data_IF_281002808320
#
_entry.id   IF_281002808320
#
_cell.length_a   1.000
_cell.length_b   1.000
_cell.length_c   1.000
_cell.angle_alpha   90.00
_cell.angle_beta   90.00
_cell.angle_gamma   90.00
#
_symmetry.space_group_name_H-M   'P 1'
#
loop_
_entity.id
_entity.type
_entity.pdbx_description
1 polymer ?
#
# COMPACT_ATOMS: atom_id res chain seq x y z
N UNK A 1 7.03 6.19 42.12
CA UNK A 1 7.88 7.31 41.61
C UNK A 1 7.98 8.12 42.00
N UNK A 2 8.71 9.01 42.73
CA UNK A 2 9.59 10.50 42.51
C UNK A 2 8.90 11.48 41.73
N UNK A 3 7.93 11.13 40.16
CA UNK A 3 7.70 11.92 39.40
C UNK A 3 6.76 12.54 39.66
N UNK A 4 6.56 13.89 39.11
CA UNK A 4 5.16 14.62 39.16
C UNK A 4 4.96 15.11 37.75
N UNK A 5 3.43 15.69 37.92
CA UNK A 5 3.50 16.24 36.15
C UNK A 5 3.78 17.58 36.44
N UNK A 6 3.97 18.68 37.30
CA UNK A 6 5.19 19.78 36.94
C UNK A 6 6.43 19.66 36.81
N UNK A 7 7.17 18.25 37.11
CA UNK A 7 8.52 17.80 36.91
C UNK A 7 8.55 17.94 35.24
N UNK A 8 7.74 16.99 35.07
CA UNK A 8 7.72 16.65 33.17
C UNK A 8 7.52 17.72 32.51
N UNK A 9 6.23 18.79 33.01
CA UNK A 9 6.14 19.67 31.99
C UNK A 9 7.24 20.84 32.52
N UNK A 10 8.19 20.93 33.29
CA UNK A 10 9.58 21.56 32.77
C UNK A 10 10.09 20.75 32.54
N UNK A 11 10.75 19.49 32.50
CA UNK A 11 11.81 18.45 31.51
C UNK A 11 11.57 17.23 31.50
N UNK A 12 12.04 16.91 30.53
CA UNK A 12 11.93 15.01 30.40
C UNK A 12 12.80 14.52 31.80
N UNK A 13 12.50 13.04 32.07
CA UNK A 13 13.31 12.23 33.16
C UNK A 13 13.21 10.92 32.56
N UNK A 14 14.67 10.30 33.07
CA UNK A 14 14.73 9.13 32.59
C UNK A 14 14.16 8.35 33.75
N UNK A 15 13.53 7.02 33.08
CA UNK A 15 13.22 6.22 33.95
C UNK A 15 14.56 5.21 34.59
N UNK A 16 14.78 4.56 35.77
CA UNK A 16 13.98 4.77 37.10
C UNK A 16 13.89 6.32 37.64
N UNK A 17 12.98 6.14 38.52
CA UNK A 17 12.94 7.80 39.71
C UNK A 17 11.84 7.36 40.35
N UNK A 18 12.93 6.84 41.69
CA UNK A 18 12.06 6.53 42.90
C UNK A 18 11.85 7.94 43.66
N UNK A 19 11.50 7.58 44.89
CA UNK A 19 11.01 9.00 45.65
C UNK A 19 12.32 9.22 46.48
N UNK A 20 12.14 11.08 46.29
CA UNK A 20 13.69 11.68 46.91
C UNK A 20 14.91 11.97 45.63
N UNK A 21 14.60 10.98 44.53
CA UNK A 21 15.64 11.36 43.40
C UNK A 21 15.60 12.40 42.75
N UNK A 22 16.41 13.07 42.75
CA UNK A 22 17.14 14.48 42.09
C UNK A 22 16.67 14.06 40.31
N UNK A 23 17.57 13.27 39.78
CA UNK A 23 17.21 12.34 38.52
C UNK A 23 17.29 11.22 37.91
N UNK A 24 16.89 10.82 36.96
CA UNK A 24 16.85 9.42 36.21
C UNK A 24 18.01 8.89 36.71
N UNK A 25 17.96 7.55 36.38
CA UNK A 25 18.55 6.73 36.02
C UNK A 25 19.31 6.51 33.97
N UNK A 26 20.13 6.93 33.68
CA UNK A 26 21.08 6.69 32.01
C UNK A 26 21.17 5.53 31.75
N UNK A 27 21.36 4.48 32.54
CA UNK A 27 21.63 3.17 32.41
C UNK A 27 21.31 2.33 33.56
N UNK A 28 20.92 1.25 33.17
CA UNK A 28 20.57 -0.30 34.09
C UNK A 28 21.87 -0.55 34.79
N UNK A 29 21.84 -1.45 35.79
CA UNK A 29 22.99 -2.49 36.01
C UNK A 29 23.76 -2.12 35.98
N UNK A 30 24.78 -1.00 36.01
CA UNK A 30 26.20 -0.41 35.66
C UNK A 30 27.07 -0.76 37.36
N UNK A 31 26.47 -1.20 38.20
CA UNK A 31 26.60 -1.40 38.95
C UNK A 31 26.86 -3.32 38.87
N UNK A 32 25.90 -3.85 38.30
CA UNK A 32 26.12 -5.54 37.68
C UNK A 32 25.30 -6.36 38.78
N UNK A 33 24.69 -5.72 39.47
CA UNK A 33 23.41 -5.79 39.79
C UNK A 33 21.79 -6.02 39.08
N UNK A 34 21.74 -7.14 38.78
CA UNK A 34 20.57 -7.39 37.81
C UNK A 34 19.08 -7.70 38.56
N UNK A 35 18.03 -7.59 38.04
CA UNK A 35 16.90 -8.28 38.93
C UNK A 35 16.49 -9.55 38.82
N UNK A 36 17.19 -10.27 40.30
CA UNK A 36 17.09 -11.87 40.22
C UNK A 36 17.61 -11.92 41.75
N UNK A 37 16.92 -12.68 42.38
CA UNK A 37 17.06 -13.60 43.80
C UNK A 37 18.89 -13.41 44.04
N UNK A 38 19.78 -13.49 43.29
CA UNK A 38 21.34 -13.24 43.27
C UNK A 38 22.00 -11.79 43.44
N UNK A 39 20.93 -11.20 42.46
CA UNK A 39 21.98 -9.96 41.62
C UNK A 39 22.38 -10.41 41.03
N UNK A 40 22.27 -11.26 40.52
CA UNK A 40 23.07 -11.90 39.31
C UNK A 40 22.70 -12.07 37.71
N UNK A 41 23.03 -11.93 36.48
CA UNK A 41 22.87 -12.02 35.36
C UNK A 41 22.24 -13.87 35.23
N UNK A 42 20.94 -14.21 34.57
CA UNK A 42 21.18 -15.76 34.33
C UNK A 42 21.09 -16.14 32.85
N UNK A 43 21.98 -17.01 32.62
CA UNK A 43 22.27 -17.30 31.41
C UNK A 43 20.83 -18.62 30.86
N UNK A 44 20.41 -18.68 29.76
CA UNK A 44 19.29 -19.08 29.72
C UNK A 44 20.03 -20.32 28.67
N UNK A 45 20.01 -21.04 29.02
CA UNK A 45 20.17 -22.76 27.96
C UNK A 45 18.66 -22.87 27.16
N UNK A 46 18.25 -22.63 26.09
CA UNK A 46 17.28 -23.21 25.32
C UNK A 46 17.46 -23.84 24.37
N UNK A 47 16.65 -24.88 24.34
CA UNK A 47 16.65 -25.50 22.40
C UNK A 47 16.12 -24.97 21.83
N UNK A 48 16.99 -25.32 20.79
CA UNK A 48 16.13 -24.75 19.33
C UNK A 48 15.19 -25.43 18.93
N UNK A 49 13.61 -24.73 18.39
CA UNK A 49 12.53 -25.37 18.79
C UNK A 49 12.54 -24.80 16.86
N UNK A 50 11.54 -25.85 16.10
CA UNK A 50 11.24 -25.65 14.82
C UNK A 50 10.12 -24.50 14.39
N UNK A 51 10.18 -24.48 13.43
CA UNK A 51 8.75 -23.30 13.02
C UNK A 51 7.31 -24.60 13.56
N UNK A 52 6.48 -24.40 13.61
CA UNK A 52 5.74 -24.82 14.17
C UNK A 52 4.56 -25.32 13.01
N UNK A 53 4.50 -23.97 11.94
CA UNK A 53 4.25 -24.60 10.47
C UNK A 53 4.91 -24.70 9.25
N UNK A 54 5.93 -25.78 9.04
CA UNK A 54 7.03 -25.65 8.13
C UNK A 54 6.55 -25.30 6.87
N UNK A 55 7.10 -25.29 5.46
CA UNK A 55 6.02 -25.33 4.16
C UNK A 55 6.58 -26.70 3.80
N UNK A 56 5.63 -26.99 2.48
CA UNK A 56 5.60 -28.09 2.24
C UNK A 56 4.78 -28.14 0.73
N UNK A 57 4.84 -28.98 0.60
CA UNK A 57 4.76 -29.17 -1.06
C UNK A 57 2.98 -28.69 -1.48
N UNK A 58 2.58 -28.94 -0.67
CA UNK A 58 1.03 -28.04 -0.64
C UNK A 58 0.88 -26.56 -0.49
N UNK A 59 2.37 -26.39 0.49
CA UNK A 59 2.08 -24.80 0.97
C UNK A 59 3.49 -24.70 0.75
N UNK A 60 4.47 -24.07 -0.47
CA UNK A 60 6.02 -24.05 -0.80
C UNK A 60 6.26 -22.53 -0.52
N UNK A 61 5.53 -21.57 -0.07
CA UNK A 61 6.34 -20.43 0.16
C UNK A 61 5.85 -19.93 1.67
N UNK A 62 7.50 -19.87 1.83
CA UNK A 62 7.27 -18.72 3.54
C UNK A 62 6.62 -17.06 3.37
N UNK A 63 5.62 -17.00 4.09
CA UNK A 63 4.95 -15.80 4.11
C UNK A 63 5.49 -14.69 5.07
N UNK A 64 6.29 -13.78 4.71
CA UNK A 64 6.70 -12.86 5.99
C UNK A 64 5.47 -11.76 6.17
N UNK A 65 5.45 -11.07 7.06
CA UNK A 65 4.40 -10.01 7.64
C UNK A 65 5.42 -8.79 8.13
N UNK A 66 5.10 -7.39 7.80
CA UNK A 66 5.80 -6.56 7.91
C UNK A 66 4.92 -5.45 8.21
N UNK A 67 5.67 -4.09 8.57
CA UNK A 67 4.72 -2.78 8.11
C UNK A 67 5.43 -1.93 7.31
N UNK A 68 4.63 -1.05 6.69
CA UNK A 68 4.59 -0.16 6.03
C UNK A 68 5.06 1.51 6.66
N UNK A 69 6.37 1.88 6.63
CA UNK A 69 6.47 2.89 6.85
C UNK A 69 5.49 4.32 7.50
N UNK A 70 4.65 4.37 6.04
CA UNK A 70 3.47 5.40 6.39
C UNK A 70 2.38 5.34 7.20
N UNK A 71 2.48 3.82 7.83
CA UNK A 71 0.86 3.09 8.35
C UNK A 71 1.16 3.00 9.53
N UNK A 72 0.44 3.11 10.60
CA UNK A 72 0.48 2.61 11.98
C UNK A 72 -0.64 1.69 12.76
N UNK A 73 0.28 0.76 12.95
CA UNK A 73 -0.82 -0.69 13.34
C UNK A 73 -1.95 -0.76 12.47
N UNK A 74 -3.45 -1.24 12.74
CA UNK A 74 -3.98 -1.01 11.86
C UNK A 74 -4.96 -0.27 11.22
N UNK A 75 -4.01 1.01 11.25
CA UNK A 75 -4.45 2.58 10.13
C UNK A 75 -5.82 2.95 10.71
N UNK A 76 -6.46 2.23 11.94
CA UNK A 76 -6.83 3.45 13.12
C UNK A 76 -7.24 4.89 12.41
N UNK A 77 -6.30 5.34 12.30
CA UNK A 77 -6.02 7.16 11.89
C UNK A 77 -5.09 7.18 10.91
N UNK A 78 -4.03 6.41 10.61
CA UNK A 78 -3.59 6.52 9.20
C UNK A 78 -3.96 6.18 7.69
N UNK A 79 -5.05 5.26 8.25
CA UNK A 79 -5.73 4.78 6.99
C UNK A 79 -6.81 5.50 6.27
N UNK A 80 -6.86 6.49 7.41
CA UNK A 80 -8.16 7.64 6.68
C UNK A 80 -7.72 9.02 5.89
N UNK A 81 -6.29 8.78 5.72
CA UNK A 81 -5.38 9.99 5.66
C UNK A 81 -4.61 9.58 4.05
N UNK A 82 -5.60 10.36 2.96
CA UNK A 82 -4.94 9.85 1.67
C UNK A 82 -3.44 10.13 1.35
N UNK A 83 -3.13 11.04 2.00
CA UNK A 83 -1.24 11.10 2.01
C UNK A 83 -0.28 10.26 2.26
N UNK A 84 -1.01 9.59 3.15
CA UNK A 84 0.04 8.00 3.45
C UNK A 84 -0.31 6.91 3.17
N UNK A 85 -0.81 7.17 1.77
CA UNK A 85 -0.19 6.04 0.57
C UNK A 85 0.24 6.49 -0.43
N UNK A 86 1.00 7.65 -0.35
CA UNK A 86 1.67 7.74 -1.48
C UNK A 86 2.87 6.71 -2.42
N UNK A 87 3.67 6.15 -0.97
CA UNK A 87 4.30 5.06 -1.60
C UNK A 87 3.97 3.46 -1.56
N UNK A 88 3.03 3.14 -0.96
CA UNK A 88 1.95 1.81 -1.27
C UNK A 88 0.72 2.18 -1.12
N UNK A 89 0.11 2.60 -2.66
CA UNK A 89 -0.89 2.95 -2.70
C UNK A 89 -2.10 2.33 -2.35
N UNK A 90 -1.70 0.76 -2.75
CA UNK A 90 -2.81 -0.28 -3.02
C UNK A 90 -2.07 -1.49 -2.14
N UNK A 91 -3.04 -2.39 -1.95
CA UNK A 91 -2.79 -4.07 -1.54
C UNK A 91 -2.02 -4.64 -2.48
N UNK A 92 -0.82 -5.41 -2.11
CA UNK A 92 -0.16 -6.13 -2.66
C UNK A 92 0.20 -7.75 -2.21
N UNK A 93 0.73 -8.57 -3.10
CA UNK A 93 2.00 -9.51 -2.40
C UNK A 93 2.76 -9.31 -3.10
N UNK A 94 4.56 -8.93 -2.44
CA UNK A 94 5.82 -8.87 -2.90
C UNK A 94 6.05 -10.22 -2.98
N UNK A 95 6.90 -10.85 -4.18
CA UNK A 95 7.28 -12.12 -4.73
C UNK A 95 8.68 -11.89 -5.31
N UNK A 96 9.30 -12.73 -5.69
CA UNK A 96 10.54 -12.36 -6.37
C UNK A 96 10.52 -12.43 -7.57
N UNK A 97 11.25 -11.76 -8.37
CA UNK A 97 10.70 -11.96 -9.70
C UNK A 97 10.92 -13.36 -10.70
N UNK A 98 11.80 -14.23 -9.85
CA UNK A 98 12.03 -15.61 -10.83
C UNK A 98 11.00 -16.41 -10.34
N UNK A 99 10.04 -16.09 -9.00
CA UNK A 99 9.17 -16.79 -8.71
C UNK A 99 7.76 -16.68 -9.56
N UNK A 100 7.80 -15.29 -9.90
CA UNK A 100 6.66 -14.72 -11.06
C UNK A 100 6.82 -15.29 -12.17
N UNK A 101 8.14 -15.67 -12.56
CA UNK A 101 8.13 -16.00 -13.90
C UNK A 101 7.97 -17.44 -14.02
N UNK A 102 8.70 -18.32 -12.78
CA UNK A 102 8.00 -19.52 -12.97
C UNK A 102 6.48 -19.99 -12.71
N UNK A 103 5.89 -18.94 -12.28
CA UNK A 103 4.40 -18.99 -12.16
C UNK A 103 3.51 -18.47 -13.40
N UNK A 104 4.20 -17.64 -14.07
CA UNK A 104 3.97 -16.75 -15.54
C UNK A 104 3.25 -15.91 -14.89
N UNK A 105 3.42 -15.12 -13.73
CA UNK A 105 2.91 -13.73 -13.33
C UNK A 105 3.70 -12.56 -14.04
N UNK A 106 2.45 -11.45 -14.60
CA UNK A 106 3.28 -10.28 -14.65
C UNK A 106 2.56 -9.18 -13.37
N UNK A 107 3.34 -8.49 -13.39
CA UNK A 107 3.29 -7.26 -12.12
C UNK A 107 1.84 -6.57 -12.40
N UNK A 108 1.16 -6.86 -11.05
CA UNK A 108 -0.34 -6.31 -11.25
C UNK A 108 -1.13 -7.73 -11.15
N UNK A 109 -0.85 -8.87 -11.79
CA UNK A 109 -2.12 -9.95 -12.13
C UNK A 109 -2.34 -10.51 -10.45
N UNK A 110 -3.55 -10.71 -10.29
CA UNK A 110 -4.20 -11.22 -9.19
C UNK A 110 -3.65 -12.48 -8.83
N UNK A 111 -3.02 -12.72 -7.85
CA UNK A 111 -3.24 -14.12 -6.97
C UNK A 111 -3.75 -14.68 -6.12
N UNK A 112 -4.32 -15.72 -6.22
CA UNK A 112 -4.80 -16.15 -4.93
C UNK A 112 -3.84 -16.57 -4.07
N UNK A 113 -3.42 -16.66 -2.44
CA UNK A 113 -2.63 -16.67 -1.79
C UNK A 113 -3.51 -17.49 -0.81
N UNK A 114 -3.03 -18.57 -0.30
CA UNK A 114 -3.55 -19.68 0.46
C UNK A 114 -3.11 -20.38 1.49
N UNK A 115 -3.45 -20.64 3.13
CA UNK A 115 -2.67 -21.43 3.97
C UNK A 115 -3.37 -22.26 4.17
N UNK A 116 -3.44 -22.92 5.21
CA UNK A 116 -4.38 -24.05 5.88
C UNK A 116 -5.68 -23.09 6.86
N UNK A 117 -5.20 -22.13 6.46
CA UNK A 117 -6.31 -21.77 7.11
C UNK A 117 -7.82 -20.86 6.07
N UNK A 118 -6.77 -20.32 5.70
CA UNK A 118 -7.76 -18.72 4.59
C UNK A 118 -7.21 -19.05 3.47
N UNK A 119 -7.64 -18.00 2.56
CA UNK A 119 -7.23 -17.54 1.41
C UNK A 119 -7.68 -15.75 1.03
N UNK A 120 -6.72 -15.53 0.38
CA UNK A 120 -7.26 -13.82 0.28
C UNK A 120 -6.42 -13.50 -1.81
N UNK A 121 -6.98 -12.94 -2.19
CA UNK A 121 -6.50 -12.33 -3.57
C UNK A 121 -5.85 -11.00 -3.34
N UNK A 122 -4.77 -11.47 -3.86
CA UNK A 122 -4.10 -9.63 -4.06
C UNK A 122 -3.50 -9.25 -5.39
N UNK A 123 -2.80 -8.38 -5.71
CA UNK A 123 -2.05 -7.88 -7.28
C UNK A 123 -0.74 -8.50 -6.98
N UNK A 124 -0.02 -9.24 -7.27
CA UNK A 124 1.71 -9.46 -7.28
C UNK A 124 2.46 -8.41 -7.87
N UNK A 125 2.73 -8.23 -7.09
CA UNK A 125 4.48 -7.09 -7.10
C UNK A 125 5.73 -7.75 -6.80
N UNK A 126 6.42 -7.67 -8.00
CA UNK A 126 7.99 -7.94 -8.20
C UNK A 126 8.96 -7.22 -7.16
N UNK A 127 9.73 -8.14 -6.37
CA UNK A 127 10.65 -7.59 -5.35
C UNK A 127 11.55 -8.50 -5.32
N UNK A 128 13.10 -7.80 -5.68
CA UNK A 128 14.11 -8.17 -5.37
C UNK A 128 14.62 -8.73 -3.45
N UNK A 129 14.08 -7.63 -2.97
CA UNK A 129 14.43 -7.84 -1.61
C UNK A 129 13.67 -8.81 -1.03
N UNK A 130 12.69 -9.65 -1.50
CA UNK A 130 11.89 -11.11 -1.19
C UNK A 130 13.54 -12.21 -2.04
N UNK A 131 13.19 -12.74 -1.17
CA UNK A 131 14.33 -14.14 -1.61
C UNK A 131 13.22 -15.30 -2.33
N UNK A 132 13.47 -16.28 -2.90
CA UNK A 132 12.95 -17.07 -3.85
C UNK A 132 12.43 -18.03 -2.71
N UNK A 133 10.94 -18.41 -3.02
CA UNK A 133 9.87 -19.34 -2.36
C UNK A 133 9.54 -18.50 -1.01
N UNK A 134 10.02 -16.87 -0.91
CA UNK A 134 9.23 -16.54 0.22
C UNK A 134 8.50 -15.35 -0.69
N UNK A 135 7.46 -14.67 0.94
CA UNK A 135 6.57 -13.93 0.15
C UNK A 135 6.54 -12.82 0.83
N UNK A 136 5.90 -11.75 1.17
CA UNK A 136 5.98 -10.57 1.82
C UNK A 136 4.31 -9.85 1.49
N UNK A 137 3.76 -9.77 2.56
CA UNK A 137 2.59 -8.86 2.81
C UNK A 137 2.38 -7.53 4.09
N UNK A 138 2.25 -6.84 3.75
CA UNK A 138 2.11 -6.09 5.15
C UNK A 138 1.10 -6.27 5.94
N UNK A 139 1.18 -6.26 7.03
CA UNK A 139 0.34 -6.54 8.21
C UNK A 139 -0.76 -5.90 8.34
N UNK A 140 -0.94 -4.49 7.40
CA UNK A 140 -1.58 -3.11 7.88
C UNK A 140 -3.01 -3.72 6.60
N UNK A 141 -3.31 -4.44 5.99
CA UNK A 141 -4.18 -4.72 4.72
C UNK A 141 -5.37 -5.85 5.56
N UNK A 142 -6.12 -4.98 6.00
CA UNK A 142 -7.17 -5.69 6.81
C UNK A 142 -8.45 -5.64 6.20
N UNK A 143 -9.32 -6.07 6.58
CA UNK A 143 -11.25 -6.01 5.94
C UNK A 143 -11.31 -4.52 5.32
N UNK A 144 -10.48 -3.64 5.92
CA UNK A 144 -11.26 -2.63 6.13
C UNK A 144 -11.06 -2.00 4.73
N UNK A 145 -9.82 -2.61 4.26
CA UNK A 145 -9.08 -2.46 2.89
C UNK A 145 -8.90 -3.03 1.90
N UNK A 146 -8.64 -4.33 2.48
CA UNK A 146 -8.66 -5.45 1.28
C UNK A 146 -9.99 -6.25 1.51
N UNK A 147 -10.54 -7.21 0.53
CA UNK A 147 -11.86 -7.85 0.87
C UNK A 147 -12.10 -8.78 -0.16
N UNK A 148 -13.02 -9.46 -0.32
CA UNK A 148 -13.06 -10.74 -1.23
C UNK A 148 -14.17 -11.79 -0.98
N UNK A 149 -14.71 -12.31 -1.37
CA UNK A 149 -15.10 -13.94 -1.00
C UNK A 149 -14.41 -14.72 -0.84
N UNK A 150 -14.48 -16.06 -0.20
CA UNK A 150 -13.62 -17.12 -0.73
C UNK A 150 -14.52 -18.25 -1.27
N UNK A 151 -14.57 -19.30 -2.29
CA UNK A 151 -15.27 -20.09 -2.96
C UNK A 151 -16.63 -20.81 -2.42
N UNK A 152 -16.52 -20.62 -0.80
CA UNK A 152 -17.56 -20.86 0.02
C UNK A 152 -18.83 -19.41 0.22
N UNK A 153 -18.22 -18.39 0.05
CA UNK A 153 -19.40 -17.22 -0.37
C UNK A 153 -18.82 -16.59 1.41
N UNK A 154 -17.69 -16.82 2.09
CA UNK A 154 -17.26 -16.23 3.34
C UNK A 154 -16.12 -15.07 3.12
N UNK A 155 -16.30 -13.83 3.75
CA UNK A 155 -16.04 -12.67 3.81
C UNK A 155 -14.18 -13.08 4.31
N UNK A 156 -13.52 -12.45 3.67
CA UNK A 156 -12.12 -12.48 3.73
C UNK A 156 -11.73 -11.62 4.35
N UNK A 157 -10.43 -11.61 5.97
CA UNK A 157 -10.51 -10.85 6.75
C UNK A 157 -9.22 -10.13 6.59
N UNK A 158 -8.56 -10.05 5.55
CA UNK A 158 -7.49 -9.48 5.15
C UNK A 158 -5.92 -10.36 5.61
N UNK A 159 -4.89 -10.21 5.81
CA UNK A 159 -3.55 -10.70 5.87
C UNK A 159 -3.74 -11.87 6.94
N UNK A 160 -4.18 -11.31 8.44
CA UNK A 160 -4.31 -12.50 9.43
C UNK A 160 -5.16 -13.58 9.28
N UNK A 161 -5.83 -13.27 8.07
CA UNK A 161 -6.60 -15.20 7.64
C UNK A 161 -5.80 -16.08 7.26
N UNK A 162 -4.26 -15.39 6.86
CA UNK A 162 -3.37 -16.87 6.74
C UNK A 162 -2.05 -16.81 7.99
N UNK A 163 -2.45 -16.17 9.01
CA UNK A 163 -1.41 -16.15 9.53
C UNK A 163 -1.69 -17.45 10.90
N UNK A 164 -0.33 -18.13 11.57
CA UNK A 164 -0.30 -19.27 12.46
C UNK A 164 -1.30 -18.81 14.17
N UNK A 165 -2.49 -19.50 14.49
CA UNK A 165 -2.76 -18.95 15.82
C UNK A 165 -1.46 -19.35 17.03
N UNK A 166 -0.79 -20.58 16.62
CA UNK A 166 0.23 -21.20 17.48
C UNK A 166 1.40 -19.77 17.60
N UNK A 167 1.08 -20.32 19.76
CA UNK A 167 2.16 -19.28 20.34
C UNK A 167 3.50 -20.00 21.11
N UNK A 168 4.65 -19.20 21.22
CA UNK A 168 5.08 -19.91 22.90
C UNK A 168 4.29 -20.18 24.02
N UNK A 169 4.37 -21.41 24.79
CA UNK A 169 3.78 -21.78 25.54
C UNK A 169 4.55 -20.69 27.01
N UNK A 170 5.14 -20.87 27.12
CA UNK A 170 5.85 -19.90 28.20
C UNK A 170 5.87 -18.42 28.01
N UNK A 171 5.70 -17.62 27.09
CA UNK A 171 6.07 -16.11 26.42
C UNK A 171 4.34 -15.67 26.22
N UNK A 172 3.56 -16.88 25.54
CA UNK A 172 2.22 -16.74 24.72
C UNK A 172 2.43 -15.65 23.88
N UNK A 173 3.42 -14.84 23.01
CA UNK A 173 3.97 -14.80 21.69
C UNK A 173 3.81 -15.58 20.50
N UNK A 174 2.88 -15.14 19.77
CA UNK A 174 2.50 -15.50 18.49
C UNK A 174 3.37 -15.20 17.74
N UNK A 175 3.57 -16.92 16.51
CA UNK A 175 4.12 -16.85 15.58
C UNK A 175 4.25 -16.32 14.12
N UNK A 176 3.90 -15.07 14.06
CA UNK A 176 3.30 -14.05 13.15
C UNK A 176 4.04 -13.48 11.84
N UNK A 177 5.36 -14.57 12.04
CA UNK A 177 6.58 -13.65 11.06
C UNK A 177 6.75 -14.81 9.96
N UNK A 178 5.98 -15.84 10.68
CA UNK A 178 5.64 -17.10 9.72
C UNK A 178 4.36 -17.72 9.01
N UNK A 179 4.19 -18.19 7.97
CA UNK A 179 3.25 -18.98 7.17
C UNK A 179 3.33 -19.63 5.64
N UNK A 180 2.96 -20.88 6.55
CA UNK A 180 3.52 -21.57 4.77
C UNK A 180 2.14 -21.39 3.77
N UNK A 181 2.45 -20.80 2.29
CA UNK A 181 0.99 -20.50 1.93
C UNK A 181 1.60 -21.03 0.32
N UNK A 182 0.61 -20.90 -0.27
CA UNK A 182 0.39 -21.49 -1.87
C UNK A 182 -0.04 -20.46 -2.47
N UNK A 183 0.70 -19.83 -3.65
CA UNK A 183 0.34 -19.26 -4.87
C UNK A 183 -0.13 -19.24 -5.62
N UNK A 184 -1.37 -19.36 -6.12
CA UNK A 184 -1.69 -19.39 -7.59
C UNK A 184 -1.98 -18.29 -8.26
N UNK A 185 -2.16 -18.13 -9.59
CA UNK A 185 -2.94 -16.77 -10.27
C UNK A 185 -3.95 -17.51 -10.23
N UNK A 186 -5.03 -15.94 -10.30
CA UNK A 186 -6.18 -15.99 -9.87
C UNK A 186 -6.77 -15.28 -11.31
N UNK A 187 -7.92 -16.29 -11.85
CA UNK A 187 -8.16 -16.19 -13.24
C UNK A 187 -9.87 -15.08 -12.82
N UNK A 188 -10.03 -13.95 -12.87
CA UNK A 188 -10.80 -13.19 -12.40
C UNK A 188 -11.02 -11.99 -14.07
N UNK A 189 -11.31 -12.45 -15.04
CA UNK A 189 -11.01 -11.74 -16.00
C UNK A 189 -11.79 -10.06 -16.37
N UNK A 190 -13.16 -10.23 -15.39
CA UNK A 190 -13.72 -8.61 -15.34
C UNK A 190 -13.30 -7.78 -14.18
N UNK A 191 -12.67 -6.38 -14.48
CA UNK A 191 -12.14 -5.82 -13.84
C UNK A 191 -13.03 -4.63 -13.54
N UNK A 192 -13.04 -4.37 -12.21
CA UNK A 192 -13.09 -2.48 -12.16
C UNK A 192 -11.93 -1.81 -11.51
N UNK A 193 -12.26 -0.53 -11.87
CA UNK A 193 -11.04 0.70 -11.12
C UNK A 193 -12.08 1.71 -11.37
N UNK A 194 -12.51 2.42 -9.92
CA UNK A 194 -13.54 3.46 -9.78
C UNK A 194 -12.56 4.67 -9.28
N UNK A 195 -12.10 5.83 -9.29
CA UNK A 195 -10.83 6.64 -8.67
C UNK A 195 -11.84 7.91 -9.06
N UNK A 196 -11.99 8.79 -7.26
CA UNK A 196 -12.81 9.79 -7.81
C UNK A 196 -12.13 11.37 -6.40
N UNK A 197 -11.82 12.29 -7.02
CA UNK A 197 -11.98 13.17 -6.37
C UNK A 197 -12.98 13.77 -5.59
N UNK A 198 -12.99 13.89 -4.44
CA UNK A 198 -14.69 14.02 -3.44
C UNK A 198 -14.31 15.24 -2.84
N UNK A 199 -15.19 16.08 -2.27
CA UNK A 199 -15.26 17.04 -0.85
C UNK A 199 -14.47 16.78 -0.02
N UNK A 200 -14.07 17.31 1.07
CA UNK A 200 -13.20 16.27 2.35
C UNK A 200 -14.08 15.73 2.90
N UNK A 201 -15.32 16.32 3.74
CA UNK A 201 -15.99 15.96 4.40
C UNK A 201 -17.02 14.70 3.98
N UNK A 202 -16.62 14.17 2.67
CA UNK A 202 -17.52 13.15 2.42
C UNK A 202 -16.54 12.28 1.80
N UNK A 203 -15.23 11.91 1.95
CA UNK A 203 -14.41 10.97 1.49
C UNK A 203 -14.46 10.05 2.13
N UNK A 204 -14.22 10.36 3.42
CA UNK A 204 -14.77 9.05 4.11
C UNK A 204 -15.54 8.45 4.25
N UNK A 205 -17.27 9.26 3.91
CA UNK A 205 -18.40 8.04 4.15
C UNK A 205 -18.40 7.25 2.76
N UNK A 206 -17.85 7.97 1.56
CA UNK A 206 -17.59 7.14 0.44
C UNK A 206 -17.32 6.06 0.66
N UNK A 207 -15.75 6.06 1.22
CA UNK A 207 -15.28 4.85 1.81
C UNK A 207 -16.13 3.93 2.03
N UNK A 208 -16.69 4.37 3.30
CA UNK A 208 -17.43 3.29 3.98
C UNK A 208 -18.48 3.22 3.05
N UNK A 209 -19.03 3.55 2.58
CA UNK A 209 -20.40 2.68 1.42
C UNK A 209 -19.58 1.89 0.52
N UNK A 210 -18.32 2.50 -0.29
CA UNK A 210 -17.93 1.24 -1.35
C UNK A 210 -17.48 -0.03 -0.57
N UNK A 211 -16.71 0.22 0.42
CA UNK A 211 -16.36 -0.76 1.74
C UNK A 211 -17.94 -1.45 1.65
N UNK A 212 -19.09 -1.43 2.37
CA UNK A 212 -20.23 -2.53 2.03
C UNK A 212 -19.82 -3.51 0.44
N UNK A 213 -19.70 -2.79 -0.11
CA UNK A 213 -19.75 -2.97 -1.68
C UNK A 213 -18.79 -4.10 -1.73
N UNK A 214 -17.66 -4.68 -1.37
CA UNK A 214 -16.60 -4.76 -1.64
C UNK A 214 -16.79 -6.53 -1.47
N UNK A 215 -17.71 -6.95 -0.71
CA UNK A 215 -17.86 -8.67 -0.47
C UNK A 215 -19.12 -9.22 -1.65
N UNK A 216 -19.25 -7.97 -2.51
CA UNK A 216 -19.85 -8.72 -3.99
C UNK A 216 -18.97 -8.96 -5.16
N UNK A 217 -17.70 -9.05 -4.93
CA UNK A 217 -16.68 -9.27 -5.48
C UNK A 217 -15.61 -10.62 -5.04
N UNK A 218 -15.32 -11.28 -6.09
CA UNK A 218 -13.84 -12.16 -5.51
C UNK A 218 -12.84 -11.48 -5.06
N UNK A 219 -12.93 -10.11 -5.71
CA UNK A 219 -11.51 -9.47 -4.74
C UNK A 219 -11.87 -7.96 -5.14
N UNK A 220 -11.61 -7.05 -3.89
CA UNK A 220 -11.87 -5.77 -4.18
C UNK A 220 -10.76 -5.01 -3.07
N UNK A 221 -10.71 -4.06 -3.36
CA UNK A 221 -9.21 -2.73 -2.64
C UNK A 221 -10.42 -1.25 -2.35
N UNK A 222 -10.28 -0.72 -1.31
CA UNK A 222 -10.87 0.45 -1.37
C UNK A 222 -10.01 1.41 -0.73
N UNK A 223 -9.19 2.32 -1.16
CA UNK A 223 -8.27 2.75 -0.28
C UNK A 223 -8.27 4.67 -0.53
N UNK A 224 -8.01 5.46 0.46
CA UNK A 224 -8.03 7.15 0.01
C UNK A 224 -6.66 7.02 -1.22
N UNK A 225 -7.06 8.31 -1.14
CA UNK A 225 -6.00 8.94 -2.06
C UNK A 225 -5.43 10.47 -1.97
N UNK A 226 -4.58 11.28 -2.39
CA UNK A 226 -4.58 12.88 -2.27
C UNK A 226 -3.21 13.29 -1.26
N UNK A 227 -3.27 14.78 -1.43
CA UNK A 227 -2.54 15.27 -0.50
C UNK A 227 -3.11 16.37 -0.30
N UNK A 228 -3.53 17.43 -1.04
CA UNK A 228 -4.20 19.03 -0.77
C UNK A 228 -5.60 18.10 -0.93
N UNK A 229 -6.29 17.60 -1.76
CA UNK A 229 -7.33 16.71 -1.97
C UNK A 229 -7.96 15.42 -1.55
N UNK A 230 -8.83 15.36 -0.92
CA UNK A 230 -9.19 13.77 -0.68
C UNK A 230 -9.69 13.20 -1.98
N UNK A 231 -9.12 11.94 -2.23
CA UNK A 231 -9.60 11.49 -3.01
C UNK A 231 -10.20 9.36 -2.61
N UNK A 232 -11.01 9.28 -3.64
CA UNK A 232 -10.80 7.49 -2.87
C UNK A 232 -10.69 7.16 -4.04
N UNK A 233 -10.01 5.77 -4.33
CA UNK A 233 -9.72 4.47 -5.17
C UNK A 233 -10.45 3.41 -5.19
N UNK A 234 -11.37 2.84 -5.53
CA UNK A 234 -12.18 1.29 -5.32
C UNK A 234 -11.72 0.29 -6.95
N UNK A 235 -11.37 -0.96 -5.77
CA UNK A 235 -11.10 -1.19 -7.20
C UNK A 235 -11.41 -2.82 -6.77
N UNK A 236 -11.60 -3.54 -7.93
CA UNK A 236 -12.31 -4.87 -8.10
C UNK A 236 -12.44 -6.05 -8.76
N UNK A 237 -12.38 -6.87 -8.40
CA UNK A 237 -12.33 -8.04 -9.67
C UNK A 237 -13.80 -8.81 -9.54
N UNK A 238 -13.76 -9.81 -10.83
CA UNK A 238 -15.03 -10.84 -10.36
C UNK A 238 -14.38 -11.70 -11.55
N UNK A 239 -15.58 -13.37 -11.28
CA UNK A 239 -15.24 -13.59 -12.92
C UNK A 239 -16.46 -13.56 -13.93
N UNK A 240 -17.35 -12.54 -13.99
CA UNK A 240 -18.28 -11.97 -14.86
C UNK A 240 -18.80 -10.92 -14.04
N UNK A 241 -19.29 -9.86 -15.25
CA UNK A 241 -19.89 -8.39 -14.91
C UNK A 241 -20.88 -8.28 -13.83
N UNK A 242 -20.78 -7.71 -12.70
CA UNK A 242 -21.95 -7.38 -11.67
C UNK A 242 -23.04 -6.60 -11.91
N UNK A 243 -23.99 -6.97 -11.57
CA UNK A 243 -25.57 -6.51 -11.93
C UNK A 243 -25.57 -5.01 -12.02
N UNK A 244 -26.27 -4.06 -13.06
CA UNK A 244 -26.12 -2.66 -13.40
C UNK A 244 -26.18 -1.94 -12.16
N UNK A 245 -27.15 -2.46 -11.06
CA UNK A 245 -27.63 -1.88 -9.75
C UNK A 245 -26.39 -1.43 -8.88
N UNK A 246 -25.76 -2.76 -8.98
CA UNK A 246 -24.27 -2.32 -8.12
C UNK A 246 -22.85 -1.58 -8.68
N UNK A 247 -22.91 -1.72 -9.78
CA UNK A 247 -22.66 -0.32 -10.55
C UNK A 247 -23.20 1.21 -10.91
N UNK A 248 -24.21 0.61 -10.73
CA UNK A 248 -24.78 2.70 -10.35
C UNK A 248 -24.42 2.77 -9.17
N UNK A 249 -24.58 1.96 -7.73
CA UNK A 249 -24.31 1.99 -6.49
C UNK A 249 -23.27 2.83 -6.40
N UNK A 250 -22.07 1.85 -6.91
CA UNK A 250 -20.52 2.55 -6.50
C UNK A 250 -20.31 3.88 -7.73
N UNK A 251 -21.02 3.82 -8.82
CA UNK A 251 -20.54 5.35 -9.68
C UNK A 251 -21.30 6.15 -8.57
N UNK A 252 -22.66 6.27 -7.87
CA UNK A 252 -22.96 7.26 -7.36
C UNK A 252 -22.38 7.75 -6.28
N UNK A 253 -21.70 6.88 -5.78
CA UNK A 253 -20.63 7.27 -4.46
C UNK A 253 -20.05 7.54 -4.71
N UNK A 254 -19.01 8.01 -5.67
CA UNK A 254 -18.06 8.16 -6.30
C UNK A 254 -18.36 9.81 -7.11
N UNK A 255 -19.77 10.22 -7.02
CA UNK A 255 -20.43 11.31 -7.60
C UNK A 255 -20.34 10.74 -9.65
N UNK A 256 -20.53 10.30 -9.84
CA UNK A 256 -20.18 10.14 -11.72
C UNK A 256 -21.94 9.87 -11.95
N UNK A 257 -22.98 10.22 -11.24
CA UNK A 257 -24.56 10.28 -11.53
C UNK A 257 -25.29 11.30 -12.36
N UNK A 258 -24.13 12.60 -12.44
CA UNK A 258 -24.42 13.81 -13.39
C UNK A 258 -24.76 14.16 -14.53
N UNK A 259 -25.04 15.20 -14.53
CA UNK A 259 -24.96 15.53 -16.49
C UNK A 259 -23.85 16.06 -16.93
N UNK A 260 -22.83 16.19 -16.40
CA UNK A 260 -21.53 16.33 -16.37
C UNK A 260 -20.21 15.51 -16.93
N UNK A 261 -20.86 14.03 -16.91
CA UNK A 261 -20.30 12.66 -17.20
C UNK A 261 -20.72 12.29 -18.12
N UNK A 262 -19.91 11.96 -19.24
CA UNK A 262 -19.75 11.05 -20.11
C UNK A 262 -19.67 9.74 -20.24
N UNK A 263 -20.33 8.73 -20.49
CA UNK A 263 -20.53 7.40 -20.47
C UNK A 263 -20.38 6.60 -21.66
N UNK A 264 -20.33 5.32 -21.41
CA UNK A 264 -19.94 4.42 -22.44
C UNK A 264 -20.21 3.04 -21.58
N UNK A 265 -21.30 2.07 -22.51
CA UNK A 265 -21.52 0.78 -21.81
C UNK A 265 -21.62 -0.21 -23.02
N UNK A 266 -20.95 -1.41 -22.86
CA UNK A 266 -21.51 -2.62 -23.49
C UNK A 266 -21.05 -3.92 -23.01
N UNK A 267 -22.64 -3.71 -22.87
CA UNK A 267 -23.13 -5.08 -22.57
C UNK A 267 -22.68 -6.72 -22.77
N UNK A 268 -22.39 -6.88 -23.64
CA UNK A 268 -21.92 -7.98 -24.83
C UNK A 268 -20.41 -8.61 -24.38
N UNK A 269 -19.84 -7.33 -23.85
CA UNK A 269 -17.87 -7.06 -23.75
C UNK A 269 -18.00 -7.44 -21.93
N UNK A 270 -18.92 -6.64 -21.29
CA UNK A 270 -19.06 -6.63 -20.02
C UNK A 270 -18.23 -5.14 -19.61
N UNK A 271 -18.20 -4.12 -20.78
CA UNK A 271 -17.81 -3.44 -20.83
C UNK A 271 -18.36 -1.94 -19.89
N UNK A 272 -17.70 -0.79 -19.21
CA UNK A 272 -18.21 -0.20 -18.81
C UNK A 272 -17.22 1.79 -18.55
N UNK A 273 -17.19 2.58 -19.05
CA UNK A 273 -16.91 3.51 -19.15
C UNK A 273 -17.52 4.94 -18.32
N UNK A 274 -17.33 5.61 -17.13
CA UNK A 274 -17.71 6.61 -16.67
C UNK A 274 -16.66 7.85 -16.47
N UNK A 275 -17.01 8.88 -17.03
CA UNK A 275 -15.85 10.20 -16.83
C UNK A 275 -16.26 11.15 -16.30
N UNK A 276 -16.14 11.91 -15.42
CA UNK A 276 -16.65 13.61 -14.91
C UNK A 276 -15.18 14.45 -15.38
N UNK A 277 -15.85 15.13 -16.43
CA UNK A 277 -15.22 16.35 -15.86
C UNK A 277 -15.68 17.63 -15.66
N UNK A 278 -14.80 18.55 -14.80
CA UNK A 278 -15.43 19.86 -14.79
C UNK A 278 -14.18 20.93 -15.07
N UNK A 279 -14.75 22.36 -14.77
CA UNK A 279 -14.31 23.19 -14.90
C UNK A 279 -13.16 23.61 -13.75
N UNK A 280 -12.06 23.78 -14.25
CA UNK A 280 -11.63 24.13 -12.88
C UNK A 280 -10.15 25.63 -13.90
N UNK A 281 -10.78 26.64 -13.42
CA UNK A 281 -10.30 28.16 -13.60
C UNK A 281 -10.26 28.13 -15.52
N UNK A 282 -8.92 28.31 -16.12
CA UNK A 282 -9.02 27.95 -17.31
C UNK A 282 -9.51 26.91 -18.19
N UNK A 283 -9.20 25.55 -17.40
CA UNK A 283 -9.15 24.44 -17.69
C UNK A 283 -10.25 23.55 -17.32
N UNK A 284 -9.81 22.30 -18.37
CA UNK A 284 -10.99 21.42 -17.75
C UNK A 284 -9.99 20.09 -17.04
N UNK A 285 -10.61 19.17 -16.53
CA UNK A 285 -9.53 18.61 -15.40
C UNK A 285 -10.78 16.86 -15.23
N UNK A 286 -10.01 15.76 -15.47
CA UNK A 286 -11.04 14.76 -15.09
C UNK A 286 -11.24 14.66 -13.61
N UNK A 287 -12.26 14.84 -13.14
CA UNK A 287 -12.85 14.38 -11.43
C UNK A 287 -12.70 13.25 -11.01
N UNK A 288 -12.95 12.78 -11.74
CA UNK A 288 -13.47 10.81 -11.00
C UNK A 288 -13.67 10.38 -12.35
N UNK A 289 -13.49 9.16 -12.37
CA UNK A 289 -13.96 7.87 -13.40
C UNK A 289 -14.31 6.79 -12.80
N UNK A 290 -15.01 5.81 -13.68
CA UNK A 290 -14.81 4.13 -13.61
C UNK A 290 -14.62 3.51 -15.00
N UNK A 291 -13.43 2.39 -14.70
CA UNK A 291 -13.42 1.35 -15.43
C UNK A 291 -13.66 0.33 -15.44
N UNK A 292 -14.59 -0.49 -16.42
CA UNK A 292 -14.78 -2.10 -15.64
C UNK A 292 -14.58 -2.71 -17.10
N UNK A 293 -14.81 -3.99 -16.83
CA UNK A 293 -14.19 -4.59 -17.77
C UNK A 293 -12.98 -4.75 -18.12
N UNK A 294 -12.45 -4.41 -19.15
CA UNK A 294 -11.30 -3.90 -19.48
C UNK A 294 -10.36 -2.60 -19.43
N UNK A 295 -9.67 -2.46 -18.17
CA UNK A 295 -9.24 -1.62 -16.84
C UNK A 295 -7.82 -0.99 -17.50
N UNK A 296 -7.07 -1.81 -18.88
CA UNK A 296 -5.79 -1.22 -19.56
C UNK A 296 -6.02 0.49 -19.50
N UNK A 297 -6.66 1.34 -19.87
CA UNK A 297 -6.60 2.53 -19.51
C UNK A 297 -6.42 3.27 -18.75
N UNK A 298 -6.33 2.53 -17.49
CA UNK A 298 -5.63 2.90 -16.55
C UNK A 298 -4.46 3.22 -16.15
N UNK A 299 -3.43 2.98 -16.71
CA UNK A 299 -2.05 3.60 -17.41
C UNK A 299 -1.60 4.98 -17.76
N UNK A 300 -3.11 5.52 -18.26
CA UNK A 300 -2.76 6.90 -18.59
C UNK A 300 -4.11 7.54 -18.16
N UNK A 301 -5.43 7.19 -17.88
CA UNK A 301 -6.52 7.81 -17.08
C UNK A 301 -5.97 7.90 -15.83
N UNK A 302 -5.63 7.36 -15.24
CA UNK A 302 -5.56 7.44 -13.35
C UNK A 302 -4.53 8.53 -13.36
N UNK A 303 -3.04 8.64 -14.04
CA UNK A 303 -2.27 9.91 -14.30
C UNK A 303 -2.59 11.10 -14.68
N UNK A 304 -3.94 10.87 -15.51
CA UNK A 304 -4.55 12.02 -16.42
C UNK A 304 -5.16 12.93 -14.90
N UNK A 305 -6.12 11.91 -14.07
CA UNK A 305 -7.07 12.14 -12.64
C UNK A 305 -6.10 13.23 -11.78
N UNK A 306 -4.87 11.95 -11.17
CA UNK A 306 -4.15 12.49 -9.96
C UNK A 306 -3.02 12.98 -9.67
N UNK A 307 -2.89 13.03 -11.33
CA UNK A 307 -1.83 14.57 -11.38
C UNK A 307 -2.41 15.71 -11.83
N UNK A 308 -3.35 15.46 -12.02
CA UNK A 308 -4.67 17.04 -12.29
C UNK A 308 -4.23 17.96 -13.37
N UNK A 309 -4.02 16.44 -14.61
CA UNK A 309 -3.95 17.16 -15.94
C UNK A 309 -4.47 17.95 -16.41
N UNK A 310 -4.51 18.73 -17.63
CA UNK A 310 -5.22 19.24 -18.62
C UNK A 310 -6.18 18.16 -19.93
N UNK A 311 -7.61 18.17 -19.26
CA UNK A 311 -8.43 16.89 -19.90
C UNK A 311 -8.99 17.42 -21.23
N UNK A 312 -8.95 18.42 -21.86
CA UNK A 312 -9.88 19.49 -22.45
C UNK A 312 -9.61 18.85 -24.37
N UNK A 313 -8.30 18.46 -23.93
CA UNK A 313 -7.97 17.29 -25.54
C UNK A 313 -8.49 16.12 -25.99
N UNK A 314 -8.77 15.41 -24.87
CA UNK A 314 -9.58 14.91 -25.09
C UNK A 314 -10.98 14.11 -25.03
N UNK A 315 -12.00 14.63 -24.57
CA UNK A 315 -13.27 14.95 -24.71
C UNK A 315 -14.21 13.47 -24.78
N UNK A 316 -14.28 12.95 -25.86
CA UNK A 316 -14.58 11.79 -26.06
C UNK A 316 -13.80 10.53 -26.00
N UNK A 317 -12.58 10.90 -26.39
CA UNK A 317 -11.51 9.80 -26.14
C UNK A 317 -11.36 9.45 -24.95
N UNK A 318 -12.00 9.82 -24.10
CA UNK A 318 -11.92 9.30 -22.69
C UNK A 318 -12.55 7.85 -22.50
N UNK A 319 -13.62 7.74 -23.54
CA UNK A 319 -13.87 6.25 -23.63
C UNK A 319 -13.10 5.29 -24.24
N UNK A 320 -11.93 5.78 -24.49
CA UNK A 320 -11.21 4.74 -25.74
C UNK A 320 -10.90 3.52 -25.24
N UNK A 321 -10.70 2.45 -25.20
CA UNK A 321 -10.10 1.47 -24.76
C UNK A 321 -8.55 1.01 -25.10
N UNK A 322 -7.95 0.68 -24.22
CA UNK A 322 -6.58 -0.10 -24.32
C UNK A 322 -5.75 1.23 -23.63
N UNK A 323 -4.67 0.83 -23.33
CA UNK A 323 -3.01 1.36 -22.79
C UNK A 323 -2.33 2.00 -23.57
N UNK A 324 -2.94 2.23 -24.66
CA UNK A 324 -2.20 3.18 -25.45
C UNK A 324 -3.33 4.29 -25.27
N UNK A 325 -2.89 5.98 -24.68
CA UNK A 325 -3.34 7.16 -24.73
C UNK A 325 -3.73 7.61 -26.08
N UNK A 326 -5.03 8.00 -26.21
CA UNK A 326 -4.81 9.01 -27.60
C UNK A 326 -4.46 10.08 -28.13
N UNK A 327 -4.05 10.74 -26.78
CA UNK A 327 -3.18 11.82 -26.96
C UNK A 327 -2.45 11.32 -25.41
N UNK A 328 -1.28 12.13 -26.09
CA UNK A 328 -0.23 12.27 -25.23
C UNK A 328 -0.19 12.67 -23.97
N UNK A 329 -0.09 11.62 -22.52
CA UNK A 329 -0.29 12.04 -21.27
C UNK A 329 1.65 12.17 -20.53
N UNK A 330 1.86 12.79 -20.15
CA UNK A 330 3.30 13.37 -19.75
C UNK A 330 3.07 13.13 -18.03
N UNK A 331 2.66 11.74 -18.03
CA UNK A 331 2.80 11.17 -16.21
C UNK A 331 3.87 11.96 -15.45
N UNK A 332 3.64 12.07 -13.81
CA UNK A 332 4.78 12.88 -13.05
C UNK A 332 5.37 11.47 -12.50
N UNK A 333 5.76 10.63 -12.89
CA UNK A 333 5.81 9.03 -12.87
C UNK A 333 5.81 8.49 -11.26
N UNK A 334 6.70 7.88 -10.97
CA UNK A 334 6.42 6.84 -9.68
C UNK A 334 7.33 8.30 -8.16
N UNK A 335 6.30 8.65 -6.74
CA UNK A 335 6.69 9.19 -6.20
C UNK A 335 7.06 8.32 -5.22
N UNK A 336 8.90 9.07 -5.05
CA UNK A 336 9.86 8.34 -4.52
C UNK A 336 10.06 9.00 -2.97
N UNK A 337 9.80 10.48 -2.91
CA UNK A 337 9.95 10.99 -1.48
C UNK A 337 8.25 11.36 -0.89
N UNK A 338 7.44 10.72 -0.18
CA UNK A 338 6.74 10.99 0.52
C UNK A 338 6.30 12.52 1.11
N UNK A 339 7.46 12.62 1.59
CA UNK A 339 7.20 13.53 2.77
C UNK A 339 7.43 14.92 2.06
N UNK A 340 8.02 15.24 0.84
CA UNK A 340 9.00 16.46 0.31
C UNK A 340 7.52 16.85 -1.00
N UNK A 341 6.73 14.85 -0.99
CA UNK A 341 6.90 15.40 -2.54
C UNK A 341 7.17 14.92 -3.87
N UNK A 342 8.47 14.34 -3.98
CA UNK A 342 9.17 14.09 -4.73
C UNK A 342 8.73 13.28 -5.74
N UNK A 343 8.99 12.71 -6.99
CA UNK A 343 8.76 11.92 -7.94
C UNK A 343 10.23 11.48 -8.63
N UNK A 344 9.99 10.49 -9.08
CA UNK A 344 11.25 9.85 -9.61
C UNK A 344 12.09 10.45 -10.88
N UNK A 345 11.04 11.34 -12.04
CA UNK A 345 11.78 11.47 -13.26
C UNK A 345 12.53 13.64 -12.52
N UNK A 346 11.63 13.73 -11.74
CA UNK A 346 12.37 15.34 -10.92
C UNK A 346 13.56 15.03 -10.19
N UNK A 347 13.82 13.46 -9.52
CA UNK A 347 14.88 13.16 -9.14
C UNK A 347 15.99 12.93 -10.27
N UNK A 348 15.76 12.33 -11.46
CA UNK A 348 16.78 12.14 -12.40
C UNK A 348 17.44 13.29 -13.44
N UNK A 349 16.10 13.97 -13.51
CA UNK A 349 16.76 15.28 -14.17
C UNK A 349 17.73 15.91 -13.07
N UNK A 350 17.40 15.88 -11.98
CA UNK A 350 18.17 16.60 -11.19
C UNK A 350 19.43 15.96 -10.86
N UNK A 351 19.74 14.71 -10.99
CA UNK A 351 20.88 14.33 -11.00
C UNK A 351 21.36 14.45 -12.34
N UNK A 352 21.48 15.02 -13.42
CA UNK A 352 21.65 15.09 -14.33
C UNK A 352 23.35 16.08 -14.32
N UNK A 353 22.26 16.84 -13.62
CA UNK A 353 23.36 18.42 -13.02
C UNK A 353 24.11 18.00 -12.09
N UNK A 354 24.25 17.06 -11.38
CA UNK A 354 24.97 16.51 -9.43
C UNK A 354 26.30 15.94 -10.78
N UNK A 355 27.32 16.52 -9.67
CA UNK A 355 28.52 15.91 -10.09
C UNK A 355 29.29 15.11 -9.14
N UNK A 356 30.64 14.84 -8.71
CA UNK A 356 31.28 14.11 -7.57
C UNK A 356 31.35 12.84 -7.37
N UNK A 357 31.32 12.46 -6.04
CA UNK A 357 31.13 10.89 -5.32
C UNK A 357 29.67 10.48 -5.05
N UNK A 358 29.43 10.02 -4.82
CA UNK A 358 27.75 9.20 -4.68
C UNK A 358 27.41 9.63 -3.02
N UNK A 359 28.13 10.17 -2.15
CA UNK A 359 27.82 10.61 -1.50
C UNK A 359 27.70 12.36 -1.64
N UNK A 360 28.36 13.04 -1.92
CA UNK A 360 28.24 14.41 -2.89
C UNK A 360 27.11 14.87 -3.62
N UNK A 361 26.93 13.87 -4.83
CA UNK A 361 25.26 14.08 -5.55
C UNK A 361 24.53 13.39 -4.85
N UNK A 362 24.33 12.48 -3.46
CA UNK A 362 23.52 12.71 -2.50
C UNK A 362 22.96 13.86 -1.85
N UNK A 363 24.06 13.90 -1.19
CA UNK A 363 23.95 16.01 -0.39
C UNK A 363 23.42 17.35 -1.52
N UNK A 364 23.41 17.12 -2.83
CA UNK A 364 23.11 17.77 -3.97
C UNK A 364 21.75 17.69 -4.21
N UNK A 365 21.51 16.27 -4.50
CA UNK A 365 19.77 16.00 -4.81
C UNK A 365 18.93 16.49 -3.56
N UNK A 366 19.81 16.29 -2.26
CA UNK A 366 19.01 16.36 -0.81
C UNK A 366 18.61 18.41 -1.17
N UNK A 367 20.29 19.14 -1.32
CA UNK A 367 19.95 20.08 -1.18
C UNK A 367 18.75 21.10 -2.24
N UNK A 368 19.05 20.35 -3.23
CA UNK A 368 17.54 20.66 -4.21
C UNK A 368 16.47 20.24 -4.16
N UNK A 369 16.36 19.25 -3.90
CA UNK A 369 15.00 18.31 -3.77
C UNK A 369 14.17 18.13 -2.41
N UNK A 370 14.98 18.55 -1.43
CA UNK A 370 15.09 18.38 0.06
C UNK A 370 14.39 17.01 0.17
N UNK A 371 14.44 15.86 -0.68
CA UNK A 371 14.28 14.21 -0.53
C UNK A 371 15.27 13.70 0.30
N UNK A 372 14.60 12.96 1.46
CA UNK A 372 15.75 12.05 2.31
C UNK A 372 16.33 13.17 3.45
N UNK A 373 15.96 14.04 3.60
CA UNK A 373 16.33 14.67 4.63
C UNK A 373 15.32 15.21 5.81
N UNK A 374 14.02 14.83 5.38
CA UNK A 374 12.99 14.58 6.71
C UNK A 374 13.31 13.52 7.30
N UNK A 375 12.52 12.16 7.07
CA UNK A 375 12.40 11.01 7.48
C UNK A 375 13.46 9.51 6.90
N UNK A 376 14.68 10.56 6.04
CA UNK A 376 15.40 9.60 5.30
C UNK A 376 14.85 8.20 4.92
N UNK A 377 13.83 7.81 4.74
CA UNK A 377 13.11 6.92 4.08
C UNK A 377 13.08 6.60 2.58
N UNK A 378 13.11 7.72 1.84
CA UNK A 378 13.58 7.41 0.53
C UNK A 378 15.15 7.31 0.26
N UNK A 379 16.25 7.89 1.50
CA UNK A 379 17.85 7.63 1.14
C UNK A 379 18.50 6.38 0.28
N UNK A 380 17.97 5.12 0.74
CA UNK A 380 18.30 3.99 0.18
C UNK A 380 17.90 3.46 -1.66
N UNK A 381 16.35 4.30 -1.50
CA UNK A 381 16.22 4.53 -2.81
C UNK A 381 17.05 5.67 -3.93
N UNK A 382 17.06 6.69 -2.99
CA UNK A 382 17.93 7.93 -3.68
C UNK A 382 19.57 7.19 -4.15
N UNK A 383 20.18 6.31 -3.41
CA UNK A 383 21.39 5.60 -3.10
C UNK A 383 21.33 4.74 -4.50
N UNK A 384 20.73 3.99 -5.05
CA UNK A 384 20.10 3.18 -5.50
C UNK A 384 20.32 3.84 -6.95
N UNK A 385 19.23 5.09 -7.79
CA UNK A 385 19.50 5.73 -8.57
C UNK A 385 20.66 6.22 -8.79
N UNK A 386 21.17 7.39 -7.74
CA UNK A 386 22.81 7.23 -7.81
C UNK A 386 23.36 6.36 -8.46
N UNK A 387 23.70 5.34 -8.29
CA UNK A 387 24.69 3.99 -8.71
C UNK A 387 24.42 3.67 -10.25
N UNK A 388 22.74 4.02 -9.81
CA UNK A 388 22.59 3.16 -11.66
C UNK A 388 22.41 4.24 -12.94
N UNK A 389 22.87 5.31 -12.49
CA UNK A 389 23.20 6.31 -13.44
C UNK A 389 24.34 6.78 -13.33
N UNK A 390 25.42 6.27 -12.33
CA UNK A 390 27.07 5.94 -12.30
C UNK A 390 27.69 4.74 -13.44
N UNK A 391 26.67 4.20 -13.54
CA UNK A 391 26.49 3.00 -14.59
C UNK A 391 26.20 3.20 -16.07
N UNK A 392 25.38 4.12 -16.11
CA UNK A 392 25.16 4.39 -17.67
C UNK A 392 25.88 5.77 -18.38
N UNK A 393 26.50 6.61 -17.45
CA UNK A 393 27.16 7.70 -17.57
C UNK A 393 28.68 7.41 -17.93
#
# INVERSE_FOLDING_TARGET
TGLSYAQLDAAPAQWPFPQGATEGRVRLYEDGIFPTATGRAQFADVDYDKLAEPRDARYPFSLNTGRLRDQWHGMSRTGTVGRLFGHVPEPSIELNPKDMLRLMLAEGDLVQVTSRRGSIVLPAQGSEQVATTQAFIAMHWGEEFVSGSTGTGARMTGVNALTTPVFCPKSKQPELKHAAVKVLKAELPWRLLGVAWLPDDKALLAREQLKAEMSAFAFASCVPFGRERSGVLFRAAAYEAPPDELMARIEGVLGLGGADVLHYADKRRGQRRTMRLAPVGEKTQLEGFVLAGDISAEVWVKPLLQDELPAQAYGRLLLVPGARAPVAVQARGRQVCTCFNVAEPEITAALETCQGAPDEQLAQLQTALKCGTNCGSCVPELKRMIRVQARVA
#
